data_IF_548579607975
#
_entry.id   IF_548579607975
#
_cell.length_a   1.000
_cell.length_b   1.000
_cell.length_c   1.000
_cell.angle_alpha   90.00
_cell.angle_beta   90.00
_cell.angle_gamma   90.00
#
_symmetry.space_group_name_H-M   'P 1'
#
loop_
_entity.id
_entity.type
_entity.pdbx_description
1 polymer ?
#
# COMPACT_ATOMS: atom_id res chain seq x y z
N UNK A 1 -10.48 -25.51 -6.00
CA UNK A 1 -10.09 -24.02 -6.25
C UNK A 1 -9.34 -23.78 -5.24
N UNK A 2 -8.23 -23.39 -4.89
CA UNK A 2 -7.09 -23.11 -4.19
C UNK A 2 -7.71 -21.68 -3.45
N UNK A 3 -8.37 -21.68 -2.20
CA UNK A 3 -8.35 -20.89 -1.33
C UNK A 3 -7.43 -19.48 -0.99
N UNK A 4 -6.77 -18.77 -2.22
CA UNK A 4 -6.00 -17.95 -2.64
C UNK A 4 -6.58 -16.66 -2.59
N UNK A 5 -6.40 -15.58 -1.68
CA UNK A 5 -6.74 -14.16 -1.81
C UNK A 5 -5.71 -13.23 -2.85
N UNK A 6 -6.39 -12.09 -3.35
CA UNK A 6 -5.45 -11.08 -3.96
C UNK A 6 -5.14 -11.68 -5.22
N UNK A 7 -5.56 -12.46 -5.86
CA UNK A 7 -5.37 -13.01 -7.85
C UNK A 7 -4.38 -11.75 -8.45
N UNK A 8 -5.44 -10.68 -8.00
CA UNK A 8 -5.13 -9.34 -8.92
C UNK A 8 -3.78 -8.86 -8.49
N UNK A 9 -2.83 -8.83 -7.69
CA UNK A 9 -1.62 -8.73 -7.23
C UNK A 9 -0.62 -9.05 -8.08
N UNK A 10 -1.37 -10.22 -8.58
CA UNK A 10 -0.12 -10.79 -9.66
C UNK A 10 1.35 -11.56 -8.93
N UNK A 11 0.73 -12.09 -7.36
CA UNK A 11 1.64 -12.73 -7.23
C UNK A 11 1.95 -14.20 -7.57
N UNK A 12 0.74 -14.84 -8.00
CA UNK A 12 1.29 -16.11 -8.67
C UNK A 12 1.98 -16.12 -10.24
N UNK A 13 2.35 -14.83 -10.71
CA UNK A 13 3.48 -14.60 -11.85
C UNK A 13 4.74 -15.22 -11.26
N UNK A 14 4.91 -14.70 -9.76
CA UNK A 14 6.60 -14.86 -9.54
C UNK A 14 7.05 -15.77 -8.84
N UNK A 15 8.33 -16.26 -8.54
CA UNK A 15 9.10 -16.75 -7.63
C UNK A 15 9.49 -16.95 -6.61
N UNK A 16 10.06 -17.50 -5.58
CA UNK A 16 10.35 -17.52 -4.56
C UNK A 16 11.89 -17.63 -4.67
N UNK A 17 12.61 -17.27 -3.40
CA UNK A 17 14.15 -17.25 -3.36
C UNK A 17 14.45 -18.19 -1.96
N UNK A 18 15.64 -18.61 -2.14
CA UNK A 18 15.61 -19.38 -0.64
C UNK A 18 15.22 -19.15 0.53
N UNK A 19 14.83 -17.73 0.95
CA UNK A 19 14.62 -17.12 1.54
C UNK A 19 13.48 -16.69 1.66
N UNK A 20 12.45 -17.22 0.84
CA UNK A 20 10.63 -16.82 0.64
C UNK A 20 10.38 -15.50 0.39
N UNK A 21 11.72 -14.50 -0.68
CA UNK A 21 10.93 -13.57 -0.81
C UNK A 21 10.83 -13.26 -2.27
N UNK A 22 10.40 -12.60 -2.97
CA UNK A 22 9.96 -12.47 -4.52
C UNK A 22 10.59 -12.56 -5.49
N UNK A 23 10.82 -13.19 -6.44
CA UNK A 23 12.03 -13.03 -7.52
C UNK A 23 11.37 -12.83 -8.96
N UNK A 24 11.80 -11.72 -9.74
CA UNK A 24 11.18 -11.31 -10.39
C UNK A 24 11.10 -12.60 -12.03
N UNK A 25 10.15 -12.82 -12.28
CA UNK A 25 10.10 -13.67 -13.47
C UNK A 25 9.96 -12.62 -14.71
N UNK A 26 10.12 -13.80 -16.01
CA UNK A 26 9.88 -13.19 -17.46
C UNK A 26 8.07 -12.99 -17.32
N UNK A 27 7.28 -13.85 -16.90
CA UNK A 27 5.79 -13.66 -17.01
C UNK A 27 5.63 -12.58 -16.29
N UNK A 28 5.87 -11.96 -15.15
CA UNK A 28 6.06 -10.92 -14.65
C UNK A 28 6.01 -9.35 -15.42
N UNK A 29 6.91 -9.95 -15.96
CA UNK A 29 7.30 -8.63 -16.52
C UNK A 29 6.72 -7.66 -17.60
N UNK A 30 6.54 -9.02 -18.56
CA UNK A 30 5.31 -9.08 -19.91
C UNK A 30 3.77 -8.52 -18.87
N UNK A 31 3.91 -9.12 -17.86
CA UNK A 31 2.18 -8.27 -17.20
C UNK A 31 2.46 -6.46 -17.26
N UNK A 32 3.47 -6.43 -17.11
CA UNK A 32 3.51 -5.01 -17.46
C UNK A 32 3.56 -4.33 -18.80
N UNK A 33 4.27 -4.84 -19.85
CA UNK A 33 4.05 -5.03 -21.30
C UNK A 33 2.84 -5.12 -21.83
N UNK A 34 1.49 -6.04 -20.76
CA UNK A 34 0.06 -6.18 -21.53
C UNK A 34 -0.21 -4.57 -21.16
N UNK A 35 -0.46 -3.74 -20.30
CA UNK A 35 -1.05 -2.79 -19.87
C UNK A 35 -0.86 -1.65 -20.85
N UNK A 36 -2.31 -0.62 -21.31
CA UNK A 36 -2.69 0.06 -21.93
C UNK A 36 -1.58 1.36 -22.15
N UNK A 37 -1.22 1.43 -20.70
CA UNK A 37 0.31 2.86 -21.22
C UNK A 37 1.59 1.92 -21.70
N UNK A 38 2.11 1.04 -21.86
CA UNK A 38 3.20 0.35 -22.33
C UNK A 38 2.68 -0.48 -24.11
N UNK A 39 1.33 -0.72 -24.35
CA UNK A 39 1.03 -1.46 -25.08
C UNK A 39 1.22 -1.01 -26.20
N UNK A 40 2.17 -0.49 -27.45
CA UNK A 40 1.90 0.27 -28.38
C UNK A 40 0.72 0.59 -28.62
N UNK A 41 -0.09 1.77 -29.18
CA UNK A 41 -1.28 1.80 -29.93
C UNK A 41 -0.97 1.07 -31.72
N UNK A 42 -2.49 0.68 -32.41
CA UNK A 42 -2.42 0.57 -33.52
C UNK A 42 -1.21 1.60 -34.90
N UNK A 43 -1.47 2.85 -34.63
CA UNK A 43 -0.55 4.23 -35.14
C UNK A 43 0.58 4.07 -34.95
N UNK A 44 0.89 3.38 -33.76
CA UNK A 44 2.52 3.16 -33.24
C UNK A 44 3.49 3.17 -34.39
N UNK A 45 4.70 4.07 -33.97
CA UNK A 45 5.78 4.21 -35.03
C UNK A 45 6.63 2.64 -34.93
N UNK A 46 7.16 2.14 -35.77
CA UNK A 46 8.08 0.79 -36.34
C UNK A 46 9.07 0.46 -35.66
N UNK A 47 9.75 1.79 -34.37
CA UNK A 47 10.59 1.55 -33.83
C UNK A 47 10.39 1.29 -32.10
N UNK A 48 8.75 1.62 -32.04
CA UNK A 48 8.32 1.43 -30.68
C UNK A 48 7.71 -0.04 -30.96
N UNK A 49 7.08 -0.73 -32.10
CA UNK A 49 6.55 -1.37 -32.39
C UNK A 49 7.37 -2.83 -32.14
N UNK A 50 9.29 -2.20 -32.62
CA UNK A 50 10.53 -3.25 -32.50
C UNK A 50 10.47 -3.59 -31.07
N UNK A 51 10.84 -3.18 -29.93
CA UNK A 51 11.46 -2.61 -29.04
C UNK A 51 10.23 -3.55 -28.49
N UNK A 52 8.83 -3.44 -28.51
CA UNK A 52 7.75 -3.90 -27.70
C UNK A 52 7.92 -5.35 -28.20
N UNK A 53 8.40 -5.91 -29.22
CA UNK A 53 7.82 -7.32 -29.34
C UNK A 53 9.78 -7.78 -29.16
N UNK A 54 10.63 -6.84 -29.17
CA UNK A 54 12.04 -7.75 -28.54
C UNK A 54 11.61 -7.92 -26.54
N UNK A 55 10.82 -7.33 -25.95
CA UNK A 55 11.07 -7.25 -24.97
C UNK A 55 9.68 -8.33 -24.54
N UNK A 56 8.80 -8.54 -25.31
CA UNK A 56 7.53 -9.68 -25.27
C UNK A 56 8.63 -10.71 -25.66
N UNK A 57 9.42 -11.01 -26.41
CA UNK A 57 10.15 -12.41 -26.62
C UNK A 57 11.41 -12.36 -25.60
N UNK A 58 12.12 -11.22 -25.29
CA UNK A 58 12.93 -11.57 -24.20
C UNK A 58 12.77 -10.62 -22.81
N UNK A 59 12.03 -10.40 -22.14
CA UNK A 59 11.68 -9.73 -21.12
C UNK A 59 12.81 -9.24 -20.21
N UNK A 60 14.02 -9.46 -19.99
CA UNK A 60 15.41 -9.13 -19.47
C UNK A 60 16.58 -8.40 -20.06
N UNK A 61 16.14 -8.32 -21.48
CA UNK A 61 16.95 -7.83 -22.68
C UNK A 61 16.98 -5.80 -22.27
N UNK A 62 18.41 -5.69 -22.38
CA UNK A 62 18.22 -4.26 -21.68
C UNK A 62 17.82 -2.96 -22.98
N UNK A 63 17.16 -2.27 -22.65
CA UNK A 63 16.44 -0.72 -22.88
C UNK A 63 17.45 0.49 -23.39
N UNK A 64 18.22 0.28 -24.14
CA UNK A 64 19.29 1.43 -24.72
C UNK A 64 18.20 2.97 -24.52
N UNK A 65 18.96 4.12 -24.32
CA UNK A 65 18.70 4.95 -24.88
C UNK A 65 18.16 5.82 -25.97
N UNK A 66 18.87 4.82 -27.20
CA UNK A 66 18.70 4.93 -28.47
C UNK A 66 17.49 4.09 -28.84
N UNK A 67 17.02 3.04 -27.83
CA UNK A 67 15.98 2.39 -28.01
C UNK A 67 14.93 3.63 -27.97
N UNK A 68 14.70 4.21 -26.91
CA UNK A 68 13.64 5.14 -26.64
C UNK A 68 13.21 6.12 -27.72
N UNK A 69 15.09 7.19 -27.62
CA UNK A 69 14.58 8.17 -28.80
C UNK A 69 14.51 8.12 -29.76
N UNK A 70 14.61 6.85 -30.31
CA UNK A 70 13.50 6.48 -32.14
C UNK A 70 12.45 6.67 -31.85
N UNK A 71 11.89 6.26 -30.71
CA UNK A 71 10.17 6.29 -31.19
C UNK A 71 9.85 7.98 -30.99
N UNK A 72 8.71 7.87 -32.20
CA UNK A 72 8.63 8.96 -32.29
C UNK A 72 7.26 9.83 -31.45
N UNK A 73 6.77 9.17 -30.96
CA UNK A 73 5.43 9.55 -30.06
C UNK A 73 6.27 10.09 -28.76
N UNK A 74 6.07 11.37 -28.22
CA UNK A 74 6.93 12.27 -26.97
C UNK A 74 6.15 10.98 -25.82
N UNK A 75 4.59 10.88 -25.69
CA UNK A 75 4.25 10.20 -24.50
C UNK A 75 4.63 8.97 -24.27
N UNK A 76 4.82 8.24 -25.35
CA UNK A 76 5.63 6.95 -25.46
C UNK A 76 6.59 6.72 -25.16
N UNK A 77 7.23 8.01 -25.52
CA UNK A 77 8.65 8.07 -24.81
C UNK A 77 8.78 7.86 -24.00
N UNK A 78 8.10 8.80 -22.80
CA UNK A 78 8.23 9.07 -21.10
C UNK A 78 7.55 7.85 -20.56
N UNK A 79 6.77 6.95 -21.13
CA UNK A 79 6.18 5.77 -20.67
C UNK A 79 6.92 4.92 -20.82
N UNK A 80 8.02 4.30 -21.61
CA UNK A 80 9.33 3.56 -21.84
C UNK A 80 10.40 4.19 -20.73
N UNK A 81 10.71 5.36 -21.20
CA UNK A 81 11.50 5.79 -19.82
C UNK A 81 10.97 5.21 -18.24
N UNK A 82 9.89 5.56 -18.32
CA UNK A 82 9.69 4.94 -16.61
C UNK A 82 9.51 3.97 -16.57
N UNK A 83 8.90 2.94 -17.23
CA UNK A 83 9.25 1.36 -17.72
C UNK A 83 10.07 1.05 -17.23
N UNK A 84 11.40 1.52 -18.26
CA UNK A 84 13.11 1.18 -18.30
C UNK A 84 13.44 1.07 -16.59
N UNK A 85 13.49 2.23 -16.27
CA UNK A 85 13.86 2.70 -14.57
C UNK A 85 13.12 1.50 -14.21
N UNK A 86 11.78 1.50 -13.98
CA UNK A 86 10.74 0.36 -13.09
C UNK A 86 11.64 -1.15 -12.98
N UNK A 87 11.78 -1.41 -14.67
CA UNK A 87 12.36 -2.87 -14.31
C UNK A 87 13.47 -2.81 -14.53
N UNK A 88 14.23 -2.00 -14.79
CA UNK A 88 16.07 -1.70 -14.55
C UNK A 88 16.03 -1.99 -12.67
N UNK A 89 15.19 -1.46 -11.97
CA UNK A 89 15.45 -1.24 -10.29
C UNK A 89 15.05 -2.46 -10.01
N UNK A 90 14.07 -3.71 -10.38
CA UNK A 90 13.86 -5.02 -10.41
C UNK A 90 14.84 -5.75 -10.68
N UNK A 91 15.17 -5.67 -11.94
CA UNK A 91 16.35 -6.98 -11.88
C UNK A 91 17.72 -6.51 -11.76
N UNK A 92 17.87 -4.95 -11.15
CA UNK A 92 19.14 -5.08 -10.09
C UNK A 92 19.46 -5.38 -8.64
N UNK A 93 18.16 -6.39 -8.05
CA UNK A 93 18.26 -6.83 -7.00
C UNK A 93 17.67 -8.23 -7.21
N UNK A 94 17.84 -9.07 -6.14
CA UNK A 94 17.43 -10.07 -5.95
C UNK A 94 16.87 -10.98 -5.82
N UNK A 95 15.33 -9.84 -5.39
CA UNK A 95 14.21 -9.83 -4.78
C UNK A 95 13.44 -8.43 -5.17
N UNK A 96 11.94 -8.25 -4.88
CA UNK A 96 11.02 -7.43 -5.06
C UNK A 96 10.84 -6.58 -3.78
N UNK A 97 11.48 -7.28 -2.35
CA UNK A 97 11.47 -6.83 -1.43
C UNK A 97 12.76 -5.81 -1.35
N UNK A 98 14.22 -6.46 -1.49
CA UNK A 98 14.98 -6.11 -1.96
C UNK A 98 14.81 -4.44 -2.96
N UNK A 99 14.35 -4.83 -3.83
CA UNK A 99 13.85 -3.72 -4.62
C UNK A 99 13.07 -2.82 -4.43
N UNK A 100 12.52 -3.00 -3.60
CA UNK A 100 11.04 -1.84 -2.90
C UNK A 100 11.83 -1.11 -1.47
N UNK A 101 12.92 -2.06 -0.79
CA UNK A 101 13.69 -1.33 0.04
C UNK A 101 14.52 0.07 -0.35
N UNK A 102 15.28 -0.76 -1.42
CA UNK A 102 16.42 0.35 -2.55
C UNK A 102 15.56 2.04 -2.83
N UNK A 103 14.44 1.64 -3.58
CA UNK A 103 13.62 2.35 -3.76
C UNK A 103 13.56 3.43 -2.80
N UNK A 104 13.66 3.61 -1.99
CA UNK A 104 13.16 4.41 -0.60
C UNK A 104 14.34 4.99 -0.30
N UNK A 105 15.78 3.60 -0.14
CA UNK A 105 16.55 4.61 0.55
C UNK A 105 17.57 4.75 -0.21
N UNK A 106 17.41 4.96 -1.64
CA UNK A 106 17.94 5.41 -2.41
C UNK A 106 18.04 7.49 -2.91
N UNK A 107 18.95 7.91 -3.26
CA UNK A 107 19.10 8.93 -3.69
C UNK A 107 18.47 9.86 -4.90
N UNK A 108 17.97 8.23 -5.62
CA UNK A 108 17.10 8.75 -7.12
C UNK A 108 16.28 9.20 -6.94
N UNK A 109 15.57 9.91 -8.38
CA UNK A 109 14.46 10.27 -8.35
C UNK A 109 13.07 9.23 -8.11
N UNK A 110 12.17 9.33 -7.10
CA UNK A 110 11.29 8.21 -7.21
C UNK A 110 10.25 7.66 -7.98
N UNK A 111 10.19 6.83 -8.11
CA UNK A 111 9.21 6.02 -9.05
C UNK A 111 8.08 6.82 -8.73
N UNK A 112 7.43 6.71 -10.01
CA UNK A 112 5.60 6.58 -9.73
C UNK A 112 4.82 6.30 -8.95
N UNK A 113 4.43 6.96 -7.94
CA UNK A 113 3.34 6.49 -6.33
C UNK A 113 3.06 4.66 -6.89
N UNK A 114 2.48 4.93 -7.92
CA UNK A 114 1.54 3.47 -8.64
C UNK A 114 2.30 2.33 -8.77
N UNK A 115 4.06 2.23 -9.07
CA UNK A 115 4.90 0.88 -8.55
C UNK A 115 4.62 0.58 -7.77
N UNK A 116 5.46 1.63 -6.72
CA UNK A 116 5.52 1.66 -5.09
C UNK A 116 3.63 0.62 -4.56
N UNK A 117 2.94 0.85 -5.24
CA UNK A 117 1.04 0.73 -4.40
C UNK A 117 1.44 -0.85 -4.87
N UNK A 118 1.81 -0.85 -6.39
CA UNK A 118 1.63 -2.38 -6.83
C UNK A 118 2.68 -3.40 -6.65
N UNK A 119 3.89 -2.98 -5.77
CA UNK A 119 4.96 -3.89 -5.28
C UNK A 119 4.64 -3.72 -3.67
N UNK A 120 4.06 -2.89 -2.72
CA UNK A 120 3.65 -3.53 -1.67
C UNK A 120 2.48 -4.56 -1.76
N UNK A 121 1.31 -4.39 -2.58
CA UNK A 121 0.27 -5.22 -2.74
C UNK A 121 0.69 -6.66 -2.87
N UNK A 122 1.60 -6.85 -4.02
CA UNK A 122 2.84 -7.95 -3.54
C UNK A 122 3.34 -8.75 -2.68
N UNK A 123 3.80 -7.81 -2.15
CA UNK A 123 4.98 -8.07 -1.08
C UNK A 123 4.47 -8.43 0.20
N UNK A 124 2.98 -7.75 0.15
CA UNK A 124 2.17 -7.79 1.46
C UNK A 124 1.25 -9.03 0.95
N UNK A 125 0.63 -9.32 0.15
CA UNK A 125 0.00 -10.40 -0.31
C UNK A 125 1.23 -11.84 0.19
N UNK A 126 2.75 -11.90 0.18
CA UNK A 126 3.55 -12.43 -0.13
C UNK A 126 4.15 -12.52 1.83
N UNK A 127 4.04 -11.32 2.31
CA UNK A 127 4.40 -11.23 3.81
C UNK A 127 2.81 -12.24 4.66
N UNK A 128 1.47 -12.18 4.41
CA UNK A 128 0.60 -12.38 4.63
C UNK A 128 0.43 -14.19 4.29
N UNK A 129 1.26 -14.93 3.44
CA UNK A 129 1.27 -16.20 3.15
C UNK A 129 1.21 -16.86 4.56
N UNK A 130 -0.12 -17.77 4.61
CA UNK A 130 -0.49 -19.18 5.71
C UNK A 130 -1.02 -18.02 6.80
N UNK A 131 -1.60 -16.55 6.53
CA UNK A 131 -2.19 -15.74 7.56
C UNK A 131 -3.74 -16.39 7.50
N UNK A 132 -4.36 -17.07 7.81
CA UNK A 132 -5.80 -17.88 8.35
C UNK A 132 -7.15 -16.81 8.38
N UNK A 133 -6.32 -15.77 9.11
CA UNK A 133 -7.35 -14.58 9.82
C UNK A 133 -7.47 -13.87 8.75
N UNK A 134 -9.11 -14.13 8.00
CA UNK A 134 -9.78 -12.79 7.14
C UNK A 134 -10.19 -11.52 7.52
N UNK A 135 -10.11 -11.33 8.67
CA UNK A 135 -9.80 -9.91 9.12
C UNK A 135 -8.72 -9.48 8.70
N UNK A 136 -7.66 -9.80 9.33
CA UNK A 136 -6.05 -9.32 9.07
C UNK A 136 -5.74 -8.91 7.35
N UNK A 137 -6.33 -10.20 6.53
CA UNK A 137 -6.18 -9.78 5.18
C UNK A 137 -6.91 -8.86 4.92
N UNK A 138 -8.68 -8.41 5.47
CA UNK A 138 -9.55 -7.91 5.04
C UNK A 138 -8.41 -6.10 5.39
N UNK A 139 -8.16 -6.13 6.57
CA UNK A 139 -7.33 -5.17 6.80
C UNK A 139 -6.22 -4.30 6.49
N UNK A 140 -5.41 -5.64 5.78
CA UNK A 140 -4.31 -5.50 4.90
C UNK A 140 -4.78 -4.46 3.74
N UNK A 141 -5.91 -4.24 3.27
CA UNK A 141 -5.97 -4.09 1.93
C UNK A 141 -5.49 -2.07 2.81
N UNK A 142 -5.88 -1.77 3.68
CA UNK A 142 -5.27 -0.31 3.80
C UNK A 142 -3.93 0.22 3.64
N UNK A 143 -2.84 -0.53 3.86
CA UNK A 143 -1.81 -0.33 2.68
C UNK A 143 -1.44 -0.26 1.57
N UNK A 144 -2.53 -0.69 0.59
CA UNK A 144 -2.46 -0.51 -0.95
C UNK A 144 -3.74 0.26 -1.37
N UNK A 145 -4.68 0.27 -0.57
CA UNK A 145 -6.30 0.77 -1.15
C UNK A 145 -6.25 1.94 -0.07
N UNK A 146 -6.82 2.98 -0.79
CA UNK A 146 -7.70 4.12 -0.33
C UNK A 146 -8.76 4.10 0.31
N UNK A 147 -8.77 4.22 1.62
CA UNK A 147 -10.65 4.23 2.11
C UNK A 147 -11.00 5.13 2.53
N UNK A 148 -12.15 5.04 2.19
CA UNK A 148 -13.16 6.45 2.88
C UNK A 148 -14.10 5.96 4.03
N UNK A 149 -13.61 7.00 4.56
CA UNK A 149 -14.14 6.77 6.05
C UNK A 149 -15.85 7.39 5.93
N UNK A 150 -16.47 6.50 6.59
CA UNK A 150 -18.20 6.66 7.10
C UNK A 150 -18.25 6.98 8.32
N UNK A 151 -19.46 7.04 8.76
CA UNK A 151 -20.02 7.42 10.22
C UNK A 151 -21.28 6.88 10.20
N UNK A 152 -21.57 5.91 10.88
CA UNK A 152 -22.75 5.26 11.23
C UNK A 152 -23.18 4.77 12.18
N UNK A 153 -24.26 5.24 13.25
CA UNK A 153 -24.11 4.63 14.60
C UNK A 153 -23.42 4.17 15.20
N UNK A 154 -22.68 5.11 15.73
CA UNK A 154 -20.92 4.60 16.46
C UNK A 154 -20.33 3.92 15.86
N UNK A 155 -20.26 3.71 14.61
CA UNK A 155 -19.34 2.86 13.92
C UNK A 155 -18.48 3.73 12.70
N UNK A 156 -17.36 3.43 12.88
CA UNK A 156 -16.37 4.26 12.01
C UNK A 156 -16.01 3.17 10.97
N UNK A 157 -16.55 3.27 9.51
CA UNK A 157 -16.03 2.18 8.81
C UNK A 157 -15.53 2.78 7.69
N UNK A 158 -14.22 1.76 7.34
CA UNK A 158 -13.53 2.34 6.11
C UNK A 158 -14.25 1.73 4.85
N UNK A 159 -14.52 1.76 3.57
CA UNK A 159 -14.82 1.15 2.61
C UNK A 159 -13.97 1.72 1.25
N UNK A 160 -13.32 0.43 0.81
CA UNK A 160 -12.42 1.23 -0.65
C UNK A 160 -12.89 2.19 -1.40
N UNK A 161 -12.27 3.53 -1.74
CA UNK A 161 -12.35 4.64 -2.15
C UNK A 161 -12.94 4.88 -3.44
N UNK A 162 -12.29 4.01 -4.10
CA UNK A 162 -12.44 3.97 -5.37
C UNK A 162 -13.69 3.01 -6.13
N UNK A 163 -14.29 2.10 -5.35
CA UNK A 163 -15.46 1.52 -5.32
C UNK A 163 -16.29 2.56 -5.14
N UNK A 164 -16.46 3.37 -3.84
CA UNK A 164 -17.36 4.22 -3.59
C UNK A 164 -17.50 5.39 -4.54
N UNK A 165 -15.76 5.97 -5.43
CA UNK A 165 -16.39 7.23 -6.41
C UNK A 165 -16.89 6.39 -7.32
N UNK A 166 -16.69 5.32 -7.99
CA UNK A 166 -17.38 4.85 -9.33
C UNK A 166 -18.81 5.09 -9.04
N UNK A 167 -19.13 4.50 -7.80
CA UNK A 167 -20.55 3.86 -7.39
C UNK A 167 -21.21 5.39 -7.39
N UNK A 168 -20.55 6.69 -7.06
CA UNK A 168 -21.23 8.02 -6.83
C UNK A 168 -20.91 8.21 -8.06
N UNK A 169 -20.29 8.17 -9.23
CA UNK A 169 -20.10 8.18 -10.43
C UNK A 169 -21.44 7.59 -11.05
N UNK A 170 -21.72 6.78 -11.06
CA UNK A 170 -22.65 5.81 -11.52
C UNK A 170 -24.24 6.46 -11.66
N UNK A 171 -24.06 6.68 -10.06
CA UNK A 171 -25.42 7.28 -9.38
C UNK A 171 -25.92 9.00 -10.11
N UNK A 172 -24.91 9.73 -10.48
CA UNK A 172 -25.10 10.84 -10.90
C UNK A 172 -25.27 10.67 -12.71
N UNK A 173 -24.84 10.29 -13.11
CA UNK A 173 -25.05 9.46 -14.36
C UNK A 173 -26.54 9.25 -14.93
N UNK A 174 -27.06 8.52 -13.49
CA UNK A 174 -28.76 8.09 -13.60
C UNK A 174 -29.72 8.34 -12.34
N UNK A 175 -29.86 9.68 -12.20
CA UNK A 175 -30.60 10.45 -11.60
C UNK A 175 -32.34 9.02 -10.95
N UNK A 176 -32.42 8.61 -11.88
CA UNK A 176 -33.79 7.05 -11.40
C UNK A 176 -32.98 6.26 -10.37
N UNK A 177 -31.67 6.20 -10.64
CA UNK A 177 -30.97 5.17 -9.73
C UNK A 177 -30.84 5.87 -7.95
N UNK A 178 -30.12 6.85 -8.68
CA UNK A 178 -29.99 7.56 -6.96
C UNK A 178 -31.03 8.14 -6.32
N UNK A 179 -32.52 7.85 -6.70
CA UNK A 179 -33.63 7.94 -5.81
C UNK A 179 -34.11 6.42 -5.21
N UNK A 180 -33.00 5.73 -5.30
CA UNK A 180 -33.39 3.99 -4.76
C UNK A 180 -32.19 3.56 -3.70
N UNK A 181 -30.92 3.94 -4.53
CA UNK A 181 -29.72 3.52 -3.66
C UNK A 181 -28.92 4.66 -2.96
N UNK A 182 -27.93 4.33 -1.76
CA UNK A 182 -27.23 5.12 -0.91
C UNK A 182 -25.72 5.27 -2.11
N UNK A 183 -25.39 6.16 -2.78
CA UNK A 183 -24.19 6.10 -3.33
C UNK A 183 -22.67 6.02 -2.30
N UNK A 184 -22.72 6.40 -0.89
CA UNK A 184 -22.12 5.96 0.07
C UNK A 184 -21.53 4.66 0.25
N UNK A 185 -21.10 4.93 1.41
CA UNK A 185 -20.46 2.96 1.87
C UNK A 185 -21.67 2.17 2.27
N UNK A 186 -23.30 3.06 2.16
CA UNK A 186 -24.38 2.10 2.50
C UNK A 186 -25.02 0.51 2.33
N UNK A 187 -24.72 0.91 1.03
CA UNK A 187 -24.79 -0.08 -0.13
C UNK A 187 -23.63 -1.64 -0.58
N UNK A 188 -22.65 -1.40 0.63
CA UNK A 188 -21.67 -2.19 0.71
C UNK A 188 -21.73 -3.04 2.05
N UNK A 189 -21.33 -4.16 1.66
CA UNK A 189 -21.69 -5.48 2.82
C UNK A 189 -20.56 -5.12 4.08
N UNK A 190 -20.47 -5.11 5.12
CA UNK A 190 -19.74 -5.15 6.38
C UNK A 190 -18.94 -6.53 6.50
N UNK A 191 -17.74 -6.19 6.89
CA UNK A 191 -17.56 -7.64 7.18
C UNK A 191 -17.71 -7.98 8.55
N UNK A 192 -17.63 -8.79 9.03
CA UNK A 192 -18.36 -9.71 10.24
C UNK A 192 -18.37 -10.90 9.68
N UNK A 193 -18.57 -11.63 10.86
CA UNK A 193 -18.85 -13.13 11.23
C UNK A 193 -19.59 -13.79 10.32
N UNK A 194 -20.55 -13.29 8.93
CA UNK A 194 -21.26 -14.08 8.27
C UNK A 194 -20.55 -14.09 6.87
N UNK A 195 -19.40 -12.84 6.69
CA UNK A 195 -18.86 -12.12 5.42
C UNK A 195 -18.07 -12.72 5.40
N UNK A 196 -16.94 -13.25 6.40
CA UNK A 196 -15.89 -13.51 7.18
C UNK A 196 -14.85 -14.83 5.50
N UNK A 197 -15.99 -15.49 6.11
CA UNK A 197 -15.71 -16.82 5.30
C UNK A 197 -15.94 -16.60 3.93
N UNK A 198 -16.51 -15.66 3.40
CA UNK A 198 -15.88 -15.72 1.52
C UNK A 198 -15.30 -14.94 1.21
N UNK A 199 -14.65 -14.28 2.30
CA UNK A 199 -13.78 -13.01 2.11
C UNK A 199 -12.45 -13.69 0.59
N UNK A 200 -11.81 -14.81 1.06
CA UNK A 200 -10.66 -14.91 0.25
C UNK A 200 -11.44 -14.90 -1.33
N UNK A 201 -12.47 -15.67 -1.72
CA UNK A 201 -13.13 -15.55 -2.65
C UNK A 201 -13.17 -14.11 -3.43
N UNK A 202 -13.52 -13.10 -2.49
CA UNK A 202 -14.12 -12.05 -2.85
C UNK A 202 -13.11 -11.01 -2.91
N UNK A 203 -11.70 -11.36 -2.60
CA UNK A 203 -10.91 -10.15 -1.85
C UNK A 203 -10.17 -9.57 -3.41
N UNK A 204 -10.63 -9.68 -4.88
CA UNK A 204 -10.04 -9.08 -5.63
C UNK A 204 -11.37 -8.03 -5.91
N UNK A 205 -12.43 -8.62 -5.42
CA UNK A 205 -13.93 -6.92 -5.52
C UNK A 205 -13.39 -6.06 -4.55
N UNK A 206 -12.70 -5.66 -3.76
CA UNK A 206 -12.81 -5.20 -2.38
C UNK A 206 -13.86 -4.47 -1.79
N UNK A 207 -15.32 -4.99 -1.95
CA UNK A 207 -16.20 -4.90 -1.44
C UNK A 207 -17.00 -4.95 -0.08
N UNK A 208 -16.38 -5.63 0.72
CA UNK A 208 -16.50 -5.40 1.97
C UNK A 208 -15.82 -4.09 2.88
N UNK A 209 -16.94 -3.84 4.02
CA UNK A 209 -16.64 -2.15 4.75
C UNK A 209 -15.67 -2.95 5.83
N UNK A 210 -14.97 -2.33 6.26
CA UNK A 210 -13.73 -2.72 7.35
C UNK A 210 -14.79 -1.68 8.68
N UNK A 211 -14.52 -2.67 9.93
CA UNK A 211 -15.33 -1.65 11.27
C UNK A 211 -13.56 -1.11 11.71
N UNK A 212 -13.45 -0.12 11.67
CA UNK A 212 -12.32 0.07 12.29
C UNK A 212 -12.63 1.44 13.24
N UNK A 213 -13.64 1.07 14.53
CA UNK A 213 -13.73 1.32 16.14
C UNK A 213 -12.62 1.41 16.89
N UNK A 214 -12.82 2.26 17.98
CA UNK A 214 -11.54 2.17 18.60
C UNK A 214 -10.96 0.78 19.46
N UNK A 215 -12.14 0.16 20.22
CA UNK A 215 -11.96 -0.54 20.14
C UNK A 215 -12.70 -2.28 19.88
N UNK A 216 -12.63 -1.63 18.64
CA UNK A 216 -12.68 -3.13 17.41
C UNK A 216 -11.60 -3.67 16.83
N UNK A 217 -12.12 -5.17 16.46
CA UNK A 217 -11.05 -5.86 16.28
C UNK A 217 -10.08 -5.87 15.12
N UNK A 218 -10.58 -4.46 14.32
CA UNK A 218 -10.10 -4.33 12.99
C UNK A 218 -9.00 -3.29 13.36
N UNK A 219 -8.99 -2.31 14.58
CA UNK A 219 -7.94 -1.94 14.71
C UNK A 219 -6.72 -2.94 15.36
N UNK A 220 -6.72 -3.97 16.20
CA UNK A 220 -6.23 -4.85 16.36
C UNK A 220 -5.40 -5.75 15.60
N UNK A 221 -6.33 -5.98 14.13
CA UNK A 221 -6.19 -6.85 12.85
C UNK A 221 -5.07 -5.64 12.56
N UNK A 222 -5.25 -3.94 11.89
CA UNK A 222 -4.00 -3.51 11.69
C UNK A 222 -2.74 -3.42 12.35
N UNK A 223 -2.58 -3.72 14.08
CA UNK A 223 -1.35 -3.98 14.48
C UNK A 223 -0.62 -4.79 13.87
N UNK A 224 -1.25 -6.13 13.76
CA UNK A 224 -0.94 -6.99 13.37
C UNK A 224 -0.47 -7.14 12.35
N UNK A 225 -1.07 -6.71 10.72
CA UNK A 225 -0.63 -6.54 10.17
C UNK A 225 0.81 -5.81 9.71
N UNK A 226 0.52 -4.36 10.39
CA UNK A 226 2.27 -3.99 11.20
C UNK A 226 3.30 -4.34 11.00
N UNK A 227 2.84 -5.02 12.07
CA UNK A 227 4.22 -6.46 13.17
C UNK A 227 4.35 -7.16 11.66
N UNK A 228 3.73 -7.65 11.21
CA UNK A 228 4.05 -8.86 9.89
C UNK A 228 4.95 -7.87 8.87
N UNK A 229 4.66 -7.01 8.60
CA UNK A 229 4.94 -5.68 7.53
C UNK A 229 6.19 -5.87 7.93
N UNK A 230 6.69 -5.12 8.91
CA UNK A 230 8.03 -4.75 9.70
C UNK A 230 8.96 -5.69 9.42
N UNK A 231 8.81 -6.92 10.21
CA UNK A 231 9.26 -8.70 10.06
C UNK A 231 9.82 -8.99 8.88
N UNK A 232 8.69 -8.82 8.10
CA UNK A 232 8.66 -9.34 6.48
C UNK A 232 10.10 -8.92 5.64
N UNK A 233 10.04 -6.81 6.10
CA UNK A 233 11.17 -6.46 5.14
C UNK A 233 12.32 -6.29 5.99
N UNK A 234 12.08 -6.05 6.92
CA UNK A 234 12.86 -5.26 7.81
C UNK A 234 13.71 -6.91 8.90
N UNK A 235 13.14 -8.08 9.11
CA UNK A 235 13.70 -8.83 9.76
C UNK A 235 13.42 -8.80 11.21
N UNK A 236 12.50 -7.36 11.71
CA UNK A 236 12.44 -7.10 13.01
C UNK A 236 11.42 -7.58 14.04
N UNK A 237 11.60 -7.68 14.74
CA UNK A 237 10.42 -8.12 15.44
C UNK A 237 9.70 -7.08 16.44
N UNK A 238 8.77 -6.28 16.15
CA UNK A 238 7.88 -5.25 16.99
C UNK A 238 6.71 -6.04 17.23
N UNK A 239 6.08 -5.00 18.38
CA UNK A 239 4.71 -5.53 19.09
C UNK A 239 4.19 -4.03 18.46
N UNK A 240 2.79 -3.96 18.16
CA UNK A 240 1.98 -2.94 17.91
C UNK A 240 0.41 -3.08 18.65
N UNK A 241 0.45 -1.96 19.55
CA UNK A 241 -0.92 -2.34 20.21
C UNK A 241 -1.98 -1.04 20.22
N UNK A 242 -3.21 -0.70 19.80
CA UNK A 242 -4.05 0.23 19.29
C UNK A 242 -4.43 0.69 20.67
N UNK A 243 -4.37 2.48 20.56
CA UNK A 243 -4.23 4.04 22.07
C UNK A 243 -5.48 4.31 21.36
N UNK A 244 -6.38 4.10 22.77
CA UNK A 244 -7.92 5.51 23.16
C UNK A 244 -7.33 6.50 22.85
N UNK A 245 -6.30 6.98 23.09
CA UNK A 245 -5.50 8.23 23.67
C UNK A 245 -4.40 8.21 24.25
N UNK A 246 -3.31 9.16 24.17
CA UNK A 246 -1.85 9.77 24.38
C UNK A 246 -2.25 10.93 25.38
N UNK A 247 -1.91 10.69 26.69
CA UNK A 247 -1.63 11.46 27.27
C UNK A 247 -0.67 11.19 28.38
N UNK A 248 0.28 12.52 28.61
CA UNK A 248 1.46 12.27 29.61
C UNK A 248 2.25 11.53 29.44
N UNK A 249 2.97 11.35 27.73
CA UNK A 249 3.54 10.21 27.63
C UNK A 249 4.96 10.82 27.36
N UNK A 250 6.14 10.35 27.46
CA UNK A 250 7.39 11.03 26.70
C UNK A 250 7.36 10.24 25.53
N UNK A 251 6.95 11.44 24.15
CA UNK A 251 6.62 11.33 22.98
C UNK A 251 8.14 11.27 22.09
N UNK A 252 8.93 10.49 22.07
CA UNK A 252 10.40 10.12 22.18
C UNK A 252 10.62 9.91 20.60
N UNK A 253 9.45 9.22 20.19
CA UNK A 253 9.91 9.04 18.84
C UNK A 253 8.32 8.74 17.67
N UNK A 254 7.93 9.48 16.78
CA UNK A 254 6.88 8.96 16.29
C UNK A 254 7.08 8.65 14.86
N UNK A 255 5.77 7.76 13.86
CA UNK A 255 6.15 7.81 12.52
C UNK A 255 4.09 8.21 12.15
N UNK A 256 3.91 8.91 11.22
CA UNK A 256 2.60 9.26 10.82
C UNK A 256 2.76 8.01 9.70
N UNK A 257 1.61 7.26 10.02
CA UNK A 257 1.14 6.36 8.91
C UNK A 257 0.34 6.98 7.56
N UNK A 258 0.42 7.83 7.55
CA UNK A 258 0.24 8.83 6.39
C UNK A 258 0.40 9.84 5.76
N UNK A 259 0.48 10.98 4.97
CA UNK A 259 0.61 12.42 5.27
C UNK A 259 -0.19 13.45 6.13
N UNK A 260 -1.26 13.13 6.20
CA UNK A 260 -2.00 13.79 7.36
C UNK A 260 -1.34 14.25 8.44
N UNK A 261 -1.28 12.47 9.21
CA UNK A 261 -0.63 12.04 10.45
C UNK A 261 1.08 12.81 10.60
N UNK A 262 1.40 12.73 9.34
CA UNK A 262 2.87 12.94 9.38
C UNK A 262 2.98 14.81 10.01
N UNK A 263 1.88 15.06 9.59
CA UNK A 263 1.66 16.79 9.31
C UNK A 263 1.53 16.70 10.86
N UNK A 264 0.32 16.41 11.29
CA UNK A 264 -0.20 16.26 12.90
C UNK A 264 0.86 16.39 13.99
N UNK A 265 1.89 15.27 13.90
CA UNK A 265 2.95 14.55 14.76
C UNK A 265 4.38 15.16 14.30
N UNK A 266 4.60 15.92 13.09
CA UNK A 266 5.93 17.14 13.12
C UNK A 266 4.70 18.74 14.21
N UNK A 267 4.01 18.14 14.06
CA UNK A 267 3.16 19.62 14.69
C UNK A 267 3.15 19.22 16.57
N UNK A 268 2.82 18.07 16.47
CA UNK A 268 3.13 17.56 18.46
C UNK A 268 4.26 17.43 18.73
N UNK A 269 5.24 17.11 17.91
CA UNK A 269 6.62 16.67 18.50
C UNK A 269 7.09 18.15 18.77
N UNK A 270 6.84 19.49 17.80
CA UNK A 270 7.51 20.63 18.16
C UNK A 270 6.94 21.39 19.38
N UNK A 271 5.88 20.66 19.72
CA UNK A 271 5.21 21.55 21.16
C UNK A 271 4.01 22.25 20.66
N UNK A 272 3.68 22.15 19.13
CA UNK A 272 2.58 22.97 18.84
C UNK A 272 1.34 22.60 18.33
N UNK A 273 0.21 23.12 18.35
CA UNK A 273 -1.14 22.56 18.01
C UNK A 273 -1.01 22.58 16.74
N UNK A 274 -1.54 21.85 16.37
CA UNK A 274 -2.35 20.84 14.71
C UNK A 274 -2.90 22.00 14.02
N UNK A 275 -2.70 22.84 13.08
CA UNK A 275 -3.36 23.38 12.10
C UNK A 275 -4.68 22.36 11.69
N UNK A 276 -5.81 23.00 11.39
CA UNK A 276 -6.92 23.01 10.41
C UNK A 276 -7.61 21.68 10.74
N UNK A 277 -7.79 22.07 12.90
CA UNK A 277 -8.41 20.96 13.57
C UNK A 277 -7.67 19.08 13.73
N UNK A 278 -6.46 19.38 13.36
CA UNK A 278 -5.65 18.60 12.97
C UNK A 278 -5.97 17.43 14.37
N UNK A 279 -5.91 17.30 15.07
CA UNK A 279 -6.01 16.16 16.30
C UNK A 279 -7.46 15.90 16.11
N UNK A 280 -8.77 16.54 15.67
CA UNK A 280 -10.30 15.49 14.89
C UNK A 280 -9.72 14.44 13.74
N UNK A 281 -8.91 15.07 12.93
CA UNK A 281 -8.79 14.06 11.90
C UNK A 281 -7.66 12.94 12.27
N UNK A 282 -7.15 12.80 13.52
CA UNK A 282 -6.42 11.25 13.82
C UNK A 282 -7.76 10.34 14.11
N UNK A 283 -7.26 9.48 13.66
CA UNK A 283 -8.25 8.08 13.56
C UNK A 283 -7.51 7.09 14.42
N UNK A 284 -6.86 6.59 14.12
CA UNK A 284 -6.11 5.64 15.01
C UNK A 284 -4.66 6.09 15.60
N UNK A 285 -4.31 6.03 17.11
CA UNK A 285 -3.11 5.74 17.50
C UNK A 285 -2.74 4.56 17.70
N UNK A 286 -1.31 4.07 17.48
CA UNK A 286 -0.48 2.87 18.37
C UNK A 286 0.40 2.59 18.64
N UNK A 287 0.94 2.47 19.81
CA UNK A 287 2.20 2.20 20.52
C UNK A 287 3.20 0.71 19.99
N UNK A 288 3.93 1.00 19.24
CA UNK A 288 4.85 0.26 18.84
C UNK A 288 6.22 -0.18 19.74
N UNK A 289 6.58 -1.39 20.23
CA UNK A 289 7.71 -1.54 21.06
C UNK A 289 8.85 -2.42 20.10
N UNK A 290 9.98 -2.19 20.13
CA UNK A 290 10.64 -3.41 19.73
C UNK A 290 11.46 -4.68 20.52
N UNK A 291 10.78 -5.55 20.14
CA UNK A 291 11.42 -6.61 20.61
C UNK A 291 13.22 -6.16 21.28
N UNK A 292 14.06 -6.08 20.24
CA UNK A 292 14.87 -5.95 20.39
C UNK A 292 15.46 -4.88 20.03
N UNK A 293 15.81 -3.80 21.50
CA UNK A 293 15.93 -2.28 21.61
C UNK A 293 17.27 -2.17 20.69
N UNK A 294 18.44 -3.15 20.54
CA UNK A 294 19.85 -2.56 20.26
C UNK A 294 19.71 -2.70 18.90
N UNK A 295 18.61 -3.07 17.77
CA UNK A 295 18.94 -2.43 16.69
C UNK A 295 18.16 -1.16 16.18
N UNK A 296 17.29 -0.16 17.42
CA UNK A 296 16.75 0.80 17.60
C UNK A 296 18.52 1.96 17.53
N UNK A 297 18.41 3.40 17.34
CA UNK A 297 19.05 4.44 17.25
C UNK A 297 19.36 4.81 18.42
N UNK A 298 20.58 4.61 18.90
CA UNK A 298 20.93 4.46 20.51
C UNK A 298 20.23 5.30 22.07
N UNK A 299 20.17 7.11 21.17
CA UNK A 299 19.34 7.89 21.94
C UNK A 299 18.09 7.41 22.34
N UNK A 300 16.73 6.33 21.67
CA UNK A 300 15.66 6.03 21.61
C UNK A 300 15.98 4.73 22.42
N UNK A 301 16.53 3.76 21.98
CA UNK A 301 16.46 2.72 22.43
C UNK A 301 16.14 2.36 23.89
N UNK A 302 15.04 1.20 23.24
CA UNK A 302 14.14 0.66 24.10
C UNK A 302 12.63 1.65 24.46
N UNK A 303 12.69 2.81 24.15
CA UNK A 303 11.29 4.10 23.63
C UNK A 303 10.87 3.38 22.78
N UNK A 304 9.26 3.45 23.34
CA UNK A 304 8.17 3.25 22.26
C UNK A 304 7.92 4.27 21.48
N UNK A 305 7.90 3.44 20.27
CA UNK A 305 7.12 4.55 18.51
C UNK A 305 6.17 4.77 18.75
N UNK A 306 5.77 5.96 18.71
CA UNK A 306 4.02 6.07 18.31
C UNK A 306 3.93 6.24 17.05
N UNK A 307 2.37 5.49 16.29
CA UNK A 307 1.99 5.42 15.34
C UNK A 307 0.61 6.65 14.95
N UNK A 308 0.67 7.35 14.25
CA UNK A 308 -0.69 7.65 13.86
C UNK A 308 -1.38 7.84 12.77
N UNK A 309 -2.46 7.47 12.66
CA UNK A 309 -3.16 7.37 11.33
C UNK A 309 -4.02 8.39 11.32
N UNK A 310 -4.26 9.04 10.25
CA UNK A 310 -5.34 10.56 10.15
C UNK A 310 -5.99 10.05 8.60
N UNK A 311 -6.92 11.05 8.50
CA UNK A 311 -7.80 11.38 7.45
C UNK A 311 -7.71 12.92 7.30
N UNK A 312 -8.13 12.33 5.90
CA UNK A 312 -7.75 13.77 5.06
C UNK A 312 -9.10 14.97 5.02
N UNK A 313 -9.07 15.96 4.48
CA UNK A 313 -10.19 16.87 4.32
C UNK A 313 -11.40 16.11 3.57
N UNK A 314 -11.27 15.36 3.16
CA UNK A 314 -12.23 14.70 1.96
C UNK A 314 -12.55 13.21 2.44
N UNK A 315 -12.07 12.56 3.88
CA UNK A 315 -12.33 11.72 4.44
C UNK A 315 -11.76 10.64 4.28
N UNK A 316 -10.61 10.81 3.13
CA UNK A 316 -10.14 10.03 2.99
C UNK A 316 -8.79 9.11 3.94
N UNK A 317 -8.90 8.03 3.77
CA UNK A 317 -7.55 7.24 4.80
C UNK A 317 -6.33 6.62 3.78
N UNK A 318 -5.27 7.36 3.40
CA UNK A 318 -4.04 6.99 2.40
C UNK A 318 -3.06 6.23 3.40
N UNK A 319 -2.84 5.55 3.85
CA UNK A 319 -1.51 4.76 4.62
C UNK A 319 -0.34 4.51 3.41
N UNK A 320 0.60 5.02 3.74
CA UNK A 320 2.29 4.89 3.36
C UNK A 320 2.76 3.92 4.29
N UNK A 321 2.94 2.83 3.87
CA UNK A 321 3.74 1.30 4.32
C UNK A 321 5.47 2.04 3.97
N UNK A 322 5.66 2.95 3.05
CA UNK A 322 7.26 2.66 3.46
C UNK A 322 7.75 4.29 4.59
N UNK A 323 6.65 4.31 5.07
CA UNK A 323 7.07 5.08 6.75
C UNK A 323 7.48 4.33 7.59
N UNK A 324 7.08 2.95 7.64
CA UNK A 324 7.49 1.88 8.68
C UNK A 324 8.90 0.82 8.28
N UNK A 325 9.42 1.79 7.40
CA UNK A 325 10.78 1.77 6.54
C UNK A 325 11.27 2.53 6.93
N UNK A 326 11.14 3.66 6.51
CA UNK A 326 12.03 4.90 6.70
C UNK A 326 11.67 5.70 7.87
N UNK A 327 10.60 5.71 8.56
CA UNK A 327 10.33 6.92 9.69
C UNK A 327 10.54 5.92 10.92
N UNK A 328 10.94 4.64 11.18
CA UNK A 328 11.40 3.85 12.09
C UNK A 328 12.54 4.10 12.62
N UNK A 329 12.96 4.55 14.08
CA UNK A 329 14.70 4.80 14.57
C UNK A 329 15.31 3.77 14.76
N UNK A 330 15.96 3.30 13.18
CA UNK A 330 16.81 2.04 13.41
C UNK A 330 18.04 2.63 13.08
N UNK A 331 19.10 1.89 13.51
CA UNK A 331 20.54 2.34 13.27
C UNK A 331 21.06 2.30 11.94
N UNK A 332 21.52 2.85 11.30
CA UNK A 332 22.35 2.63 9.79
C UNK A 332 22.63 1.53 9.79
N UNK A 333 22.54 0.79 8.50
CA UNK A 333 23.29 -0.54 8.19
C UNK A 333 24.56 -0.26 7.57
#
# INVERSE_FOLDING_TARGET
MSDDFWMSSGHHLLDHDAHGYLTVSDEFLKAYLARPEIKPPEDACAAERDLYARLLAHPRQDIVDADIAAISDRDGRENWAVFRRFRNLLLAHSSLEAAYLAQFRSKDPPLPWLFANQLTHLILRNALDGVEDPLILKTAELFFRRQKLSRRNDMLLLADADLVEDRQAALHASPLLAMFQDGGTGDLDIFDETTAGDYRRRSDAFDLVLDFRAKGAGRAAFARVMEIWVRHLLGISVKVEPLESVANVRFAWFVGLDQEATRIGNALWDGQEPAHHGRERILALYRMIFVEPHVMLERVAGEAVYLILAVDGDQIVHMKPQNLITGLPLKAD
#
